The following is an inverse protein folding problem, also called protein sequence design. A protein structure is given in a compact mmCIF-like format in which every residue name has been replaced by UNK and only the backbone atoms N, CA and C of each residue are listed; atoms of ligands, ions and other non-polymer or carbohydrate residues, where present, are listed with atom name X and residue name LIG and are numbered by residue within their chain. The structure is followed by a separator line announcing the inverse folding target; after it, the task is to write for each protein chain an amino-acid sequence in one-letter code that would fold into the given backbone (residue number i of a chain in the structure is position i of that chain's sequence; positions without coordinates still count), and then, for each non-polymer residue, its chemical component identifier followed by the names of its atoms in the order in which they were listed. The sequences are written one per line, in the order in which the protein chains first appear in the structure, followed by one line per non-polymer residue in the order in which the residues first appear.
data_IF_414346157402
#
_entry.id   IF_414346157402
#
_cell.length_a   1.000
_cell.length_b   1.000
_cell.length_c   1.000
_cell.angle_alpha   90.00
_cell.angle_beta   90.00
_cell.angle_gamma   90.00
#
_symmetry.space_group_name_H-M   'P 1'
#
loop_
_entity.id
_entity.type
_entity.pdbx_description
1 polymer ?
#
# COMPACT_ATOMS: atom_id res chain seq x y z
N UNK A 1 -12.30 -5.47 15.65
CA UNK A 1 -12.95 -6.51 15.15
C UNK A 1 -14.17 -6.36 14.18
N UNK A 2 -14.49 -7.31 13.03
CA UNK A 2 -15.07 -7.19 11.95
C UNK A 2 -16.22 -8.05 11.87
N UNK A 3 -17.31 -7.81 11.18
CA UNK A 3 -18.43 -8.84 11.45
C UNK A 3 -18.42 -9.38 9.71
N UNK A 4 -18.50 -11.00 9.99
CA UNK A 4 -18.60 -11.70 8.61
C UNK A 4 -20.27 -11.83 8.52
N UNK A 5 -20.28 -12.25 7.38
CA UNK A 5 -21.77 -12.64 6.87
C UNK A 5 -22.30 -13.77 7.57
N UNK A 6 -21.13 -15.14 7.53
CA UNK A 6 -21.39 -16.14 8.62
C UNK A 6 -21.53 -15.91 9.63
N UNK A 7 -22.11 -14.90 10.60
CA UNK A 7 -22.40 -14.42 11.80
C UNK A 7 -20.81 -14.50 12.66
N UNK A 8 -19.65 -14.89 12.29
CA UNK A 8 -18.53 -14.72 12.91
C UNK A 8 -18.00 -13.36 12.83
N UNK A 9 -17.08 -13.26 14.01
CA UNK A 9 -16.41 -12.12 13.81
C UNK A 9 -14.57 -12.33 14.23
N UNK A 10 -13.66 -11.73 13.26
CA UNK A 10 -12.57 -11.63 13.05
C UNK A 10 -12.10 -10.25 13.66
N UNK A 11 -10.95 -10.66 14.38
CA UNK A 11 -9.27 -9.62 14.14
C UNK A 11 -8.70 -9.33 13.38
N UNK A 12 -8.78 -7.88 12.74
CA UNK A 12 -7.52 -7.62 11.77
C UNK A 12 -6.55 -6.79 12.05
N UNK A 13 -5.46 -6.35 11.51
CA UNK A 13 -4.50 -5.72 11.87
C UNK A 13 -4.52 -4.77 11.03
N UNK A 14 -3.84 -3.04 11.31
CA UNK A 14 -3.75 -2.88 10.64
C UNK A 14 -2.50 -2.67 9.77
N UNK A 15 -2.03 -1.79 8.82
CA UNK A 15 -1.12 -1.79 8.04
C UNK A 15 -0.54 -0.50 8.43
N UNK A 16 1.06 -1.10 9.31
CA UNK A 16 1.49 0.49 10.03
C UNK A 16 2.22 1.49 8.79
N UNK A 17 2.04 2.97 8.56
CA UNK A 17 3.16 3.72 8.03
C UNK A 17 3.61 4.66 8.87
N UNK A 18 5.23 4.92 8.68
CA UNK A 18 6.02 5.67 9.08
C UNK A 18 5.55 7.31 8.96
N UNK A 19 4.36 7.41 8.20
CA UNK A 19 3.74 8.52 7.89
C UNK A 19 2.41 8.57 7.51
N UNK A 20 1.71 9.55 7.78
CA UNK A 20 0.32 9.35 7.19
C UNK A 20 -0.32 9.32 6.10
N UNK A 21 -0.13 8.46 5.37
CA UNK A 21 -0.90 8.55 3.50
C UNK A 21 -2.42 8.46 3.45
N UNK A 22 -3.16 8.87 2.55
CA UNK A 22 -4.52 8.10 1.83
C UNK A 22 -4.09 7.52 0.57
N UNK A 23 -5.17 6.26 0.64
CA UNK A 23 -5.09 5.39 -0.72
C UNK A 23 -6.17 5.83 -1.48
N UNK A 24 -6.32 5.51 -2.75
CA UNK A 24 -7.44 5.63 -3.39
C UNK A 24 -7.51 4.84 -4.62
N UNK A 25 -8.60 4.05 -5.13
CA UNK A 25 -8.57 3.03 -6.04
C UNK A 25 -9.37 2.91 -7.32
N UNK A 26 -9.04 3.21 -8.73
CA UNK A 26 -9.57 2.97 -9.70
C UNK A 26 -9.58 2.03 -10.73
N UNK A 27 -10.07 2.09 -11.98
CA UNK A 27 -9.63 1.76 -13.01
C UNK A 27 -9.88 2.52 -14.08
N UNK A 28 -9.08 2.46 -15.41
CA UNK A 28 -9.72 3.31 -16.32
C UNK A 28 -9.41 2.71 -17.78
N UNK A 29 -9.32 3.06 -18.73
CA UNK A 29 -9.08 2.23 -20.01
C UNK A 29 -8.05 3.27 -21.08
N UNK A 30 -7.23 2.43 -21.35
CA UNK A 30 -5.93 2.76 -22.19
C UNK A 30 -6.66 2.65 -23.76
N UNK A 31 -6.88 3.51 -24.35
CA UNK A 31 -7.47 3.82 -25.89
C UNK A 31 -6.50 4.87 -26.75
N UNK A 32 -5.83 3.27 -27.58
CA UNK A 32 -4.51 3.82 -28.46
C UNK A 32 -3.49 4.24 -27.64
N UNK A 33 -3.16 3.05 -26.67
CA UNK A 33 -1.61 3.31 -25.93
C UNK A 33 -1.52 4.70 -24.95
N UNK A 34 -2.94 5.24 -24.47
CA UNK A 34 -2.51 6.55 -23.92
C UNK A 34 -3.94 6.71 -23.66
N UNK A 35 -4.08 6.93 -21.88
CA UNK A 35 -5.78 7.01 -21.02
C UNK A 35 -4.81 8.49 -20.13
N UNK A 36 -6.20 9.24 -19.87
CA UNK A 36 -5.40 10.41 -18.72
C UNK A 36 -6.49 10.41 -17.49
N UNK A 37 -6.40 10.06 -16.39
CA UNK A 37 -7.21 9.93 -15.52
C UNK A 37 -7.10 11.78 -14.39
N UNK A 38 -8.30 11.20 -14.29
CA UNK A 38 -8.54 12.69 -12.96
C UNK A 38 -8.51 12.20 -11.49
N UNK A 39 -7.99 13.07 -11.01
CA UNK A 39 -8.36 12.88 -9.38
C UNK A 39 -9.30 13.25 -9.06
N UNK A 40 -10.04 12.20 -8.24
CA UNK A 40 -11.44 12.30 -7.51
C UNK A 40 -11.19 14.43 -6.59
N UNK A 41 -12.35 14.91 -6.37
CA UNK A 41 -12.05 16.32 -6.48
C UNK A 41 -11.61 16.07 -4.47
N UNK A 42 -13.14 14.90 -4.42
CA UNK A 42 -12.50 14.84 -2.56
C UNK A 42 -11.44 14.18 -1.95
N UNK A 43 -10.69 13.35 -2.71
CA UNK A 43 -9.42 12.69 -2.32
C UNK A 43 -8.25 14.18 -2.72
N UNK A 44 -8.41 14.46 -3.79
CA UNK A 44 -7.85 16.12 -3.99
C UNK A 44 -7.62 16.99 -3.10
N UNK A 45 -8.86 17.24 -2.39
CA UNK A 45 -9.25 18.29 -1.35
C UNK A 45 -8.26 17.49 -0.08
N UNK A 46 -8.15 16.39 -0.02
CA UNK A 46 -7.14 15.70 1.64
C UNK A 46 -6.20 15.49 1.64
N UNK A 47 -5.19 15.66 0.30
CA UNK A 47 -3.91 15.20 0.34
C UNK A 47 -2.87 16.32 -0.71
N UNK A 48 -1.79 16.09 -0.37
CA UNK A 48 -0.91 16.60 -1.35
C UNK A 48 -1.14 16.72 -2.37
N UNK A 49 -1.58 17.43 -3.57
CA UNK A 49 -1.57 16.59 -4.81
C UNK A 49 -0.34 17.12 -5.92
N UNK A 50 0.20 17.69 -5.07
CA UNK A 50 1.86 17.88 -5.43
C UNK A 50 2.96 17.03 -5.47
N UNK A 51 2.80 15.85 -4.84
CA UNK A 51 3.23 14.79 -4.58
C UNK A 51 2.84 13.45 -4.16
N UNK A 52 2.63 12.52 -5.18
CA UNK A 52 1.26 11.69 -5.33
C UNK A 52 1.91 10.40 -5.69
N UNK A 53 1.88 9.15 -5.45
CA UNK A 53 2.25 7.60 -6.24
C UNK A 53 1.38 7.17 -7.16
N UNK A 54 1.61 6.63 -7.66
CA UNK A 54 0.20 5.79 -8.87
C UNK A 54 0.87 4.60 -8.83
N UNK A 55 0.59 3.54 -8.75
CA UNK A 55 0.91 2.25 -9.33
C UNK A 55 -0.50 1.49 -9.98
N UNK A 56 -0.21 1.28 -11.45
CA UNK A 56 -0.92 0.75 -12.65
C UNK A 56 -0.46 -1.40 -12.44
N UNK A 57 -1.92 -1.53 -12.80
CA UNK A 57 -2.25 -3.18 -13.19
C UNK A 57 -2.68 -3.05 -14.47
N UNK A 58 -2.25 -3.87 -15.69
CA UNK A 58 -2.81 -3.61 -17.04
C UNK A 58 -3.55 -4.86 -16.38
N UNK A 59 -4.73 -5.18 -17.15
CA UNK A 59 -5.94 -6.31 -17.03
C UNK A 59 -6.06 -6.93 -18.58
N UNK A 60 -5.11 -6.53 -19.45
CA UNK A 60 -5.38 -7.34 -20.84
C UNK A 60 -3.40 -7.35 -20.95
N UNK A 61 -3.33 -7.83 -21.99
CA UNK A 61 -1.63 -8.65 -22.91
C UNK A 61 -1.40 -6.80 -22.95
N UNK A 62 -0.14 -6.17 -22.47
CA UNK A 62 0.75 -5.25 -23.15
C UNK A 62 2.03 -5.27 -22.87
N UNK A 63 2.85 -4.15 -23.30
CA UNK A 63 4.14 -4.22 -23.00
C UNK A 63 4.57 -3.71 -21.74
N UNK A 64 3.68 -3.44 -20.82
CA UNK A 64 4.18 -2.91 -19.73
C UNK A 64 3.13 -1.01 -19.70
N UNK A 65 3.12 -0.45 -18.64
CA UNK A 65 2.20 0.80 -18.69
C UNK A 65 3.22 1.43 -17.39
N UNK A 66 3.08 2.83 -18.18
CA UNK A 66 3.92 3.73 -17.09
C UNK A 66 3.43 5.32 -17.18
N UNK A 67 3.76 5.96 -15.99
CA UNK A 67 2.91 7.45 -16.06
C UNK A 67 3.97 8.50 -16.74
N UNK A 68 3.16 8.99 -17.60
CA UNK A 68 3.78 9.91 -19.27
C UNK A 68 4.11 11.55 -18.45
N UNK A 69 3.23 11.61 -17.07
CA UNK A 69 2.87 13.22 -16.81
C UNK A 69 2.41 12.93 -15.61
N UNK A 70 2.31 13.80 -14.86
CA UNK A 70 1.80 13.98 -13.38
C UNK A 70 1.61 15.38 -13.54
N UNK A 71 0.34 15.73 -13.06
CA UNK A 71 -0.35 17.12 -12.38
C UNK A 71 -0.77 16.92 -11.07
N UNK A 72 -1.17 17.74 -10.54
CA UNK A 72 -1.79 18.03 -8.98
C UNK A 72 -3.65 17.68 -9.12
N UNK A 73 -3.88 17.87 -10.92
CA UNK A 73 -5.51 17.25 -10.71
C UNK A 73 -5.60 16.14 -11.73
N UNK A 74 -4.44 15.35 -12.35
CA UNK A 74 -4.46 14.17 -13.15
C UNK A 74 -3.44 13.51 -13.10
N UNK A 75 -3.35 12.36 -14.02
CA UNK A 75 -2.02 11.89 -14.20
C UNK A 75 -2.20 11.31 -15.74
N UNK A 76 -1.48 10.50 -16.29
CA UNK A 76 -1.66 10.30 -17.82
C UNK A 76 -0.78 9.08 -17.70
N UNK A 77 -1.15 8.03 -18.09
CA UNK A 77 -0.48 6.30 -18.06
C UNK A 77 -0.32 6.53 -19.77
N UNK A 78 0.33 5.73 -19.95
CA UNK A 78 0.73 5.30 -21.63
C UNK A 78 1.75 3.66 -21.61
N UNK A 79 1.31 2.82 -22.71
CA UNK A 79 2.16 1.56 -22.97
C UNK A 79 3.16 2.14 -23.47
N UNK A 80 4.18 1.04 -22.97
CA UNK A 80 5.35 1.08 -23.30
C UNK A 80 5.92 0.54 -24.75
N UNK A 81 6.97 1.07 -25.15
CA UNK A 81 7.30 0.87 -26.92
C UNK A 81 6.70 0.97 -27.68
N UNK A 82 5.88 2.37 -27.13
CA UNK A 82 5.00 3.18 -28.51
C UNK A 82 3.64 2.53 -28.64
N UNK A 83 3.38 1.44 -27.88
CA UNK A 83 2.27 0.26 -27.69
C UNK A 83 1.02 1.40 -27.96
N UNK A 84 0.33 0.67 -28.64
CA UNK A 84 -1.26 1.18 -29.47
C UNK A 84 -2.44 0.63 -29.16
N UNK A 85 -2.19 -0.48 -27.52
CA UNK A 85 -3.56 -1.37 -27.12
C UNK A 85 -4.67 -0.44 -26.78
N UNK A 86 -5.52 -0.61 -26.83
CA UNK A 86 -7.01 -0.60 -26.13
C UNK A 86 -7.66 -1.70 -25.04
N UNK A 87 -6.76 -0.95 -23.60
CA UNK A 87 -7.18 -2.15 -22.84
C UNK A 87 -7.60 -1.67 -21.30
N UNK A 88 -8.11 -2.85 -20.20
CA UNK A 88 -8.77 -1.79 -18.92
C UNK A 88 -7.24 -2.45 -18.22
N UNK A 89 -6.63 -1.32 -17.39
CA UNK A 89 -6.36 -1.01 -16.14
C UNK A 89 -6.43 -0.67 -14.76
N UNK A 90 -6.25 -1.49 -13.92
CA UNK A 90 -6.37 -0.56 -12.39
C UNK A 90 -5.78 -0.16 -11.86
N UNK A 91 -5.19 0.86 -11.08
CA UNK A 91 -4.85 2.04 -10.13
C UNK A 91 -4.80 2.22 -9.11
N UNK A 92 -3.78 2.53 -8.22
CA UNK A 92 -3.61 2.39 -6.71
C UNK A 92 -3.19 4.09 -7.02
N UNK A 93 -3.64 5.00 -6.06
CA UNK A 93 -2.98 6.41 -6.08
C UNK A 93 -2.31 6.59 -4.02
N UNK A 94 -1.49 6.88 -4.09
CA UNK A 94 -0.73 7.30 -2.60
C UNK A 94 -0.72 8.52 -2.40
N UNK A 95 -1.11 9.14 -1.08
CA UNK A 95 -0.53 10.36 -1.54
C UNK A 95 -0.56 10.86 0.34
N UNK A 96 0.37 11.67 0.47
CA UNK A 96 -0.29 11.92 1.87
C UNK A 96 -1.09 13.14 2.33
N UNK A 97 -1.59 12.92 3.70
CA UNK A 97 -3.05 13.53 4.03
C UNK A 97 -2.33 14.71 4.14
N UNK A 98 -3.14 16.03 4.18
CA UNK A 98 -2.61 17.71 4.13
C UNK A 98 -3.09 18.22 5.22
N UNK A 99 -3.60 17.40 6.43
CA UNK A 99 -4.21 17.59 7.77
C UNK A 99 -3.70 17.82 8.68
N UNK A 100 -2.65 16.66 8.99
CA UNK A 100 -1.51 16.16 9.65
C UNK A 100 -0.01 16.13 9.01
N UNK A 101 0.97 16.94 9.82
CA UNK A 101 2.47 17.01 9.69
C UNK A 101 3.01 16.22 10.62
N UNK A 102 3.64 14.67 10.06
CA UNK A 102 3.76 13.93 10.53
C UNK A 102 5.28 13.71 10.43
N UNK A 103 6.40 13.67 11.00
CA UNK A 103 7.87 13.30 10.45
C UNK A 103 8.04 11.76 10.29
N UNK A 104 8.45 11.16 9.25
CA UNK A 104 9.08 10.03 9.43
C UNK A 104 9.38 9.54 10.45
N UNK A 105 9.08 8.22 10.53
CA UNK A 105 9.76 7.46 11.93
C UNK A 105 10.37 8.58 13.09
N UNK A 106 9.60 9.66 13.69
CA UNK A 106 9.30 10.21 14.94
C UNK A 106 10.35 9.22 16.07
N UNK A 107 11.34 9.58 16.60
CA UNK A 107 11.71 9.03 17.98
C UNK A 107 11.01 9.04 19.38
N UNK A 108 10.43 8.57 19.82
CA UNK A 108 9.79 8.42 21.02
C UNK A 108 10.62 7.89 22.23
N UNK A 109 10.46 9.13 23.34
CA UNK A 109 11.23 7.88 24.41
C UNK A 109 9.75 7.74 25.06
N UNK A 110 9.62 6.77 25.69
CA UNK A 110 8.64 6.02 26.48
C UNK A 110 8.50 6.44 27.86
N UNK A 111 7.35 6.37 28.26
CA UNK A 111 7.25 7.19 29.76
C UNK A 111 7.08 5.12 30.65
N UNK A 112 7.16 4.58 30.13
CA UNK A 112 6.87 3.29 30.50
C UNK A 112 7.52 2.28 28.94
N UNK A 113 8.47 1.46 29.30
CA UNK A 113 8.79 0.44 28.09
C UNK A 113 7.99 -0.89 28.75
N UNK A 114 7.13 -1.07 28.19
CA UNK A 114 6.54 -3.00 27.99
C UNK A 114 7.73 -3.84 28.24
N UNK A 115 7.33 -4.42 29.29
CA UNK A 115 7.92 -5.95 29.47
C UNK A 115 8.09 -6.33 28.23
N UNK A 116 9.12 -6.56 28.06
CA UNK A 116 9.98 -7.15 27.10
C UNK A 116 9.34 -8.96 26.97
N UNK A 117 9.02 -9.35 25.70
CA UNK A 117 8.45 -11.29 25.94
C UNK A 117 9.95 -11.68 26.42
N UNK A 118 9.57 -12.19 27.67
CA UNK A 118 10.58 -13.33 27.73
C UNK A 118 11.22 -14.14 26.76
N UNK A 119 12.24 -13.91 26.22
CA UNK A 119 13.63 -14.71 25.37
C UNK A 119 13.19 -16.51 25.82
N UNK A 120 12.54 -16.84 24.67
CA UNK A 120 12.35 -18.35 24.59
C UNK A 120 13.75 -19.17 25.43
N UNK A 121 14.00 -19.49 26.58
CA UNK A 121 15.12 -19.76 27.03
C UNK A 121 15.44 -21.31 26.24
N UNK A 122 17.05 -21.15 25.97
CA UNK A 122 17.18 -22.49 25.10
C UNK A 122 16.85 -23.65 25.36
N UNK A 123 16.23 -24.56 24.85
CA UNK A 123 15.92 -25.55 25.74
C UNK A 123 16.52 -26.79 25.61
N UNK A 124 16.75 -26.90 27.34
CA UNK A 124 17.72 -27.73 28.48
C UNK A 124 18.73 -28.75 27.32
N UNK A 125 19.70 -29.10 27.33
CA UNK A 125 20.49 -30.17 26.30
C UNK A 125 19.78 -31.42 27.15
N UNK A 126 18.93 -31.99 26.09
CA UNK A 126 18.57 -33.48 26.66
C UNK A 126 19.31 -34.55 27.00
N UNK A 127 19.87 -34.30 28.13
CA UNK A 127 20.59 -35.68 28.60
C UNK A 127 20.49 -37.02 27.52
N UNK A 128 21.50 -37.61 27.10
CA UNK A 128 21.55 -38.90 26.52
C UNK A 128 20.48 -39.47 27.62
N UNK A 129 19.65 -40.48 27.36
CA UNK A 129 19.20 -41.61 27.87
C UNK A 129 19.94 -42.87 27.39
N UNK A 130 21.03 -43.25 28.09
CA UNK A 130 21.79 -44.14 28.35
C UNK A 130 20.85 -45.14 28.30
N UNK A 131 21.05 -46.27 27.26
CA UNK A 131 20.34 -47.38 27.40
C UNK A 131 21.14 -48.24 28.52
N UNK A 132 19.58 -48.79 29.30
CA UNK A 132 19.43 -49.77 30.50
C UNK A 132 20.44 -50.85 30.48
N UNK A 133 21.18 -51.52 31.11
CA UNK A 133 21.95 -52.89 30.64
C UNK A 133 20.91 -54.14 30.61
#
# INVERSE_FOLDING_TARGET
MVPFPDGTHHLLYCVESPESWFEDFGSAHLVHGSATVRLDAGFAGAVHTDDYHVFLTPEADSEGLYLSNKTPSAFTVKEQREGLSTLPFSYRIVAKRRDIEAPRLKQVTPKVLPARPAQPQPLAPVKPVLPKP
#
